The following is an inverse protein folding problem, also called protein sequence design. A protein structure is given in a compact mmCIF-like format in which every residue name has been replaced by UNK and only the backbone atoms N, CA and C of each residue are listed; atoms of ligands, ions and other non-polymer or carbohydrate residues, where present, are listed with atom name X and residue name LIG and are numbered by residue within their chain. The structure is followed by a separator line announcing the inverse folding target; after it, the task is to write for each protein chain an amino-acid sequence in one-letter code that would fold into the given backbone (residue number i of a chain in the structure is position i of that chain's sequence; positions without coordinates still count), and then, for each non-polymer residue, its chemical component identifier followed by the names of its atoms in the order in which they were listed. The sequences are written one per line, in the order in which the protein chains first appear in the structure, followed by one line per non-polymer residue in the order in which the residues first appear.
data_IF_615102941106
#
_entry.id   IF_615102941106
#
_cell.length_a   1.000
_cell.length_b   1.000
_cell.length_c   1.000
_cell.angle_alpha   90.00
_cell.angle_beta   90.00
_cell.angle_gamma   90.00
#
_symmetry.space_group_name_H-M   'P 1'
#
loop_
_entity.id
_entity.type
_entity.pdbx_description
1 polymer ?
#
# COMPACT_ATOMS: atom_id res chain seq x y z
N UNK A 1 58.33 7.37 -10.79
CA UNK A 1 58.71 5.66 -10.46
C UNK A 1 57.62 5.15 -9.48
N UNK A 2 56.59 4.77 -9.96
CA UNK A 2 55.66 3.81 -10.65
C UNK A 2 54.62 4.38 -11.26
N UNK A 3 53.88 4.60 -12.44
CA UNK A 3 53.26 3.83 -13.51
C UNK A 3 51.99 3.62 -12.82
N UNK A 4 50.85 4.38 -13.20
CA UNK A 4 49.42 4.10 -14.12
C UNK A 4 48.82 2.86 -13.66
N UNK A 5 47.58 3.42 -12.80
CA UNK A 5 46.51 2.60 -12.45
C UNK A 5 45.73 3.51 -13.18
N UNK A 6 45.46 3.60 -14.54
CA UNK A 6 44.03 4.41 -15.23
C UNK A 6 42.88 3.71 -14.89
N UNK A 7 42.19 3.79 -13.72
CA UNK A 7 40.98 3.46 -13.52
C UNK A 7 40.05 4.06 -14.74
N UNK A 8 39.92 3.26 -15.63
CA UNK A 8 38.78 3.28 -16.53
C UNK A 8 37.58 3.42 -15.59
N UNK A 9 36.93 4.78 -15.24
CA UNK A 9 35.41 4.61 -14.55
C UNK A 9 34.74 4.25 -16.27
N UNK A 10 34.39 3.32 -15.88
CA UNK A 10 33.11 2.84 -17.05
C UNK A 10 32.20 3.80 -16.89
N UNK A 11 31.80 5.11 -17.01
CA UNK A 11 30.74 5.56 -17.14
C UNK A 11 29.85 5.10 -17.69
N UNK A 12 28.90 4.37 -16.78
CA UNK A 12 27.43 3.90 -17.05
C UNK A 12 26.79 4.93 -17.93
N UNK A 13 26.23 5.13 -18.96
CA UNK A 13 25.56 5.66 -19.40
C UNK A 13 24.37 6.40 -18.66
N UNK A 14 24.09 7.95 -18.62
CA UNK A 14 23.16 8.43 -17.89
C UNK A 14 21.63 7.45 -17.92
N UNK A 15 21.55 7.37 -19.53
CA UNK A 15 20.99 6.98 -19.53
C UNK A 15 20.45 4.96 -18.79
N UNK A 16 20.94 4.61 -18.86
CA UNK A 16 20.86 3.58 -18.35
C UNK A 16 21.31 3.37 -16.67
N UNK A 17 21.45 4.39 -16.01
CA UNK A 17 21.29 4.99 -14.58
C UNK A 17 19.47 6.20 -14.55
N UNK A 18 18.92 6.75 -15.77
CA UNK A 18 17.69 6.62 -15.41
C UNK A 18 16.77 5.95 -15.89
N UNK A 19 16.86 4.88 -16.72
CA UNK A 19 15.67 3.77 -17.18
C UNK A 19 14.97 2.96 -15.84
N UNK A 20 16.22 2.53 -15.15
CA UNK A 20 15.56 2.04 -14.00
C UNK A 20 14.74 2.79 -13.15
N UNK A 21 14.86 4.21 -12.81
CA UNK A 21 14.47 5.23 -11.93
C UNK A 21 12.75 5.57 -12.84
N UNK A 22 13.02 5.88 -13.51
CA UNK A 22 12.12 6.11 -14.62
C UNK A 22 10.89 4.73 -14.45
N UNK A 23 11.07 3.47 -14.76
CA UNK A 23 10.31 2.19 -14.38
C UNK A 23 9.81 2.30 -12.82
N UNK A 24 11.11 2.53 -12.01
CA UNK A 24 10.32 2.73 -10.61
C UNK A 24 9.28 3.59 -10.02
N UNK A 25 9.33 4.81 -10.72
CA UNK A 25 8.48 6.10 -10.54
C UNK A 25 7.23 5.64 -10.76
N UNK A 26 7.23 5.03 -12.21
CA UNK A 26 5.67 4.75 -12.86
C UNK A 26 5.37 3.75 -11.66
N UNK A 27 5.98 2.56 -11.88
CA UNK A 27 5.52 1.15 -10.59
C UNK A 27 5.02 1.89 -9.39
N UNK A 28 5.51 2.67 -9.07
CA UNK A 28 5.24 3.89 -7.95
C UNK A 28 3.76 4.86 -7.97
N UNK A 29 3.79 5.11 -9.31
CA UNK A 29 2.32 5.80 -9.19
C UNK A 29 1.19 4.96 -9.55
N UNK A 30 1.25 3.65 -10.14
CA UNK A 30 0.75 2.99 -10.50
C UNK A 30 0.16 2.49 -8.97
N UNK A 31 0.77 1.95 -7.97
CA UNK A 31 0.75 1.49 -6.73
C UNK A 31 -0.13 2.54 -6.16
N UNK A 32 -0.21 3.75 -5.96
CA UNK A 32 -0.25 4.88 -5.41
C UNK A 32 -2.11 5.09 -6.06
N UNK A 33 -2.47 4.68 -7.39
CA UNK A 33 -3.08 5.01 -8.30
C UNK A 33 -4.12 3.42 -7.57
N UNK A 34 -3.79 2.26 -7.20
CA UNK A 34 -4.44 1.17 -7.04
C UNK A 34 -4.75 1.30 -5.35
N UNK A 35 -3.88 2.16 -4.40
CA UNK A 35 -4.33 2.42 -3.18
C UNK A 35 -5.37 3.53 -3.07
N UNK A 36 -5.01 4.59 -3.73
CA UNK A 36 -6.68 5.70 -3.85
C UNK A 36 -7.76 4.49 -4.16
N UNK A 37 -8.02 3.97 -5.02
CA UNK A 37 -8.73 2.70 -5.17
C UNK A 37 -9.32 2.19 -4.29
N UNK A 38 -8.66 1.58 -3.35
CA UNK A 38 -8.81 0.34 -2.28
C UNK A 38 -9.30 1.61 -1.45
N UNK A 39 -8.77 2.96 -0.98
CA UNK A 39 -9.81 3.79 -0.03
C UNK A 39 -10.54 4.52 -0.55
N UNK A 40 -11.24 4.04 -1.84
CA UNK A 40 -13.05 4.41 -2.28
C UNK A 40 -13.70 2.75 -2.01
N UNK A 41 -13.33 1.66 -2.09
CA UNK A 41 -14.23 0.37 -2.12
C UNK A 41 -14.73 0.41 -0.84
N UNK A 42 -14.28 0.98 0.45
CA UNK A 42 -15.13 0.76 2.03
C UNK A 42 -16.64 1.87 1.35
N UNK A 43 -16.50 3.37 0.63
CA UNK A 43 -17.64 3.93 0.08
C UNK A 43 -18.59 3.37 -0.46
N UNK A 44 -18.17 2.39 -1.65
CA UNK A 44 -19.41 1.89 -2.32
C UNK A 44 -20.10 0.37 -1.50
N UNK A 45 -19.28 -0.06 -0.52
CA UNK A 45 -19.36 -0.80 0.00
C UNK A 45 -20.42 -1.07 1.51
N UNK A 46 -20.28 0.28 2.09
CA UNK A 46 -21.00 0.01 3.31
C UNK A 46 -22.27 0.81 2.75
N UNK A 47 -23.14 0.93 1.62
CA UNK A 47 -24.20 1.24 0.77
C UNK A 47 -24.87 0.47 0.48
N UNK A 48 -24.63 -0.92 0.49
CA UNK A 48 -24.79 -1.85 -0.23
C UNK A 48 -24.99 -2.75 0.99
N UNK A 49 -24.31 -2.70 1.89
CA UNK A 49 -24.22 -3.74 2.84
C UNK A 49 -25.74 -3.11 4.06
N UNK A 50 -25.71 -1.63 3.86
CA UNK A 50 -26.38 -0.76 4.77
C UNK A 50 -27.87 -1.46 4.27
N UNK A 51 -28.11 -1.46 2.85
CA UNK A 51 -29.47 -1.43 2.38
C UNK A 51 -30.72 -2.64 2.86
N UNK A 52 -31.29 -2.63 3.71
CA UNK A 52 -32.02 -2.83 4.88
C UNK A 52 -33.03 -4.14 3.94
N UNK A 53 -32.67 -4.43 2.95
CA UNK A 53 -34.39 -4.97 2.08
C UNK A 53 -34.27 -6.40 1.50
N UNK A 54 -32.94 -7.51 1.52
CA UNK A 54 -33.23 -8.33 1.36
C UNK A 54 -32.35 -8.83 2.27
N UNK A 55 -33.33 -10.36 2.55
CA UNK A 55 -33.61 -11.43 3.26
C UNK A 55 -32.88 -12.69 3.14
N UNK A 56 -31.51 -12.38 2.53
CA UNK A 56 -30.86 -13.43 1.94
C UNK A 56 -29.14 -13.13 2.36
N UNK A 57 -28.65 -11.78 2.65
CA UNK A 57 -27.18 -11.80 3.03
C UNK A 57 -26.73 -11.25 4.50
N UNK A 58 -26.29 -12.23 5.04
CA UNK A 58 -25.94 -12.27 6.64
C UNK A 58 -24.65 -11.54 7.16
N UNK A 59 -24.97 -10.22 6.03
CA UNK A 59 -23.94 -8.78 6.46
C UNK A 59 -24.33 -8.10 6.73
N UNK A 60 -25.10 -7.69 8.43
CA UNK A 60 -25.41 -6.99 8.83
C UNK A 60 -23.97 -5.86 9.11
N UNK A 61 -24.19 -4.73 8.85
CA UNK A 61 -22.75 -3.44 9.31
C UNK A 61 -23.55 -2.60 9.73
N UNK A 62 -23.40 -2.47 11.35
CA UNK A 62 -24.02 -1.69 12.37
C UNK A 62 -23.22 0.01 11.93
N UNK A 63 -24.15 1.12 12.70
CA UNK A 63 -23.36 2.58 12.29
C UNK A 63 -21.85 2.32 12.87
N UNK A 64 -21.65 2.16 14.62
CA UNK A 64 -20.41 1.82 14.59
C UNK A 64 -19.23 1.39 13.87
N UNK A 65 -19.35 0.48 13.15
CA UNK A 65 -19.10 -0.50 12.31
C UNK A 65 -18.45 0.55 11.23
N UNK A 66 -19.60 1.18 10.89
CA UNK A 66 -18.76 2.14 9.72
C UNK A 66 -18.33 3.15 10.05
N UNK A 67 -18.07 4.02 11.45
CA UNK A 67 -17.34 4.66 11.75
C UNK A 67 -15.97 4.16 11.69
N UNK A 68 -15.72 3.32 12.70
CA UNK A 68 -14.73 2.28 12.49
C UNK A 68 -13.86 1.90 11.73
N UNK A 69 -14.59 1.68 10.29
CA UNK A 69 -14.00 1.60 8.64
C UNK A 69 -13.46 3.31 8.35
N UNK A 70 -13.67 4.28 8.76
CA UNK A 70 -13.93 5.56 8.49
C UNK A 70 -12.34 6.11 9.63
N UNK A 71 -12.46 5.60 10.51
CA UNK A 71 -11.44 5.92 11.74
C UNK A 71 -10.07 4.95 11.53
N UNK A 72 -10.20 3.66 10.92
CA UNK A 72 -9.21 2.82 11.27
C UNK A 72 -7.63 2.96 10.36
N UNK A 73 -8.60 3.43 9.01
CA UNK A 73 -7.02 3.69 8.25
C UNK A 73 -6.43 4.87 8.60
N UNK A 74 -6.85 6.03 8.89
CA UNK A 74 -6.10 6.64 9.70
C UNK A 74 -5.25 6.71 10.86
N UNK A 75 -5.79 5.99 11.60
CA UNK A 75 -5.07 5.35 12.43
C UNK A 75 -3.85 4.65 12.35
N UNK A 76 -3.98 3.50 11.20
CA UNK A 76 -2.49 2.89 10.85
C UNK A 76 -1.71 3.72 9.81
N UNK A 77 -2.19 4.65 9.23
CA UNK A 77 -1.57 5.42 8.49
C UNK A 77 0.21 6.52 9.23
N UNK A 78 -0.16 7.08 10.48
CA UNK A 78 0.79 7.38 11.55
C UNK A 78 2.10 5.86 11.79
N UNK A 79 1.39 5.26 12.49
CA UNK A 79 1.99 3.57 12.76
C UNK A 79 2.48 3.63 11.31
N UNK A 80 2.25 2.95 10.33
CA UNK A 80 3.12 2.66 8.81
C UNK A 80 3.98 4.01 8.53
N UNK A 81 3.67 5.30 8.56
CA UNK A 81 4.66 6.29 8.71
C UNK A 81 6.16 6.07 9.32
N UNK A 82 5.79 5.60 10.80
CA UNK A 82 6.77 5.34 11.53
C UNK A 82 7.48 4.34 11.79
N UNK A 83 7.03 3.00 11.24
CA UNK A 83 7.56 1.73 10.70
C UNK A 83 8.46 2.20 9.27
N UNK A 84 7.69 2.63 8.71
CA UNK A 84 8.60 3.00 6.89
C UNK A 84 10.23 3.04 7.57
N UNK A 85 10.27 4.44 7.94
CA UNK A 85 11.54 5.05 8.77
C UNK A 85 12.39 3.69 9.33
N UNK A 86 12.00 2.74 10.09
CA UNK A 86 12.62 1.55 10.92
C UNK A 86 13.05 0.26 9.58
N UNK A 87 12.17 0.35 8.50
CA UNK A 87 12.32 -0.40 7.78
C UNK A 87 13.26 -0.49 6.81
N UNK A 88 12.87 1.30 5.92
CA UNK A 88 13.66 1.08 5.17
C UNK A 88 15.52 1.21 5.54
N UNK A 89 16.01 1.60 6.68
CA UNK A 89 17.05 1.60 7.54
C UNK A 89 17.44 0.07 7.62
N UNK A 90 16.50 -0.72 8.07
CA UNK A 90 17.04 -2.13 7.82
C UNK A 90 17.12 -3.00 6.93
N UNK A 91 15.73 -2.74 5.76
CA UNK A 91 15.73 -3.97 5.06
C UNK A 91 16.09 -3.21 3.46
N UNK A 92 16.05 -1.90 3.71
CA UNK A 92 16.57 -1.61 2.28
C UNK A 92 15.88 -1.27 1.17
N UNK A 93 16.11 -0.02 0.33
CA UNK A 93 15.00 0.70 -0.24
C UNK A 93 13.71 -0.13 -1.76
N UNK A 94 14.60 -1.81 -1.71
CA UNK A 94 14.27 -2.48 -3.17
C UNK A 94 13.37 -3.43 -2.49
N UNK A 95 13.63 -3.34 -1.16
CA UNK A 95 13.43 -4.99 -0.25
C UNK A 95 11.80 -4.20 0.61
N UNK A 96 11.89 -2.99 0.82
CA UNK A 96 10.63 -1.82 1.04
C UNK A 96 9.80 -1.95 0.25
N UNK A 97 10.18 -1.47 -1.46
CA UNK A 97 8.82 -1.37 -2.52
C UNK A 97 8.25 -2.95 -2.25
N UNK A 98 8.88 -4.23 -2.45
CA UNK A 98 8.21 -5.33 -2.57
C UNK A 98 7.48 -5.37 -1.46
N UNK A 99 7.79 -5.34 0.20
CA UNK A 99 6.87 -5.29 1.25
C UNK A 99 5.31 -4.64 1.17
N UNK A 100 5.81 -3.32 0.33
CA UNK A 100 4.56 -2.17 0.21
C UNK A 100 3.44 -3.09 -0.82
N UNK A 101 4.01 -3.59 -1.97
CA UNK A 101 3.37 -4.74 -2.87
C UNK A 101 2.55 -5.60 -2.61
N UNK A 102 3.25 -6.25 -1.71
CA UNK A 102 2.91 -7.63 -0.86
C UNK A 102 1.61 -6.71 -0.09
N UNK A 103 1.75 -6.07 0.71
CA UNK A 103 0.60 -5.37 1.82
C UNK A 103 -0.60 -5.28 0.83
N UNK A 104 -0.14 -4.07 -0.23
CA UNK A 104 -1.61 -3.80 -1.03
C UNK A 104 -2.44 -4.73 -1.58
N UNK A 105 -1.33 -6.03 -2.24
CA UNK A 105 -1.81 -7.27 -2.78
C UNK A 105 -2.71 -7.88 -2.06
N UNK A 106 -2.54 -8.11 -0.61
CA UNK A 106 -2.95 -8.39 0.32
C UNK A 106 -4.62 -8.16 0.82
N UNK A 107 -4.38 -6.49 0.89
CA UNK A 107 -5.31 -6.51 1.12
C UNK A 107 -6.53 -6.06 0.01
N UNK A 108 -6.00 -6.07 -1.31
CA UNK A 108 -7.14 -6.21 -2.28
C UNK A 108 -8.32 -7.37 -2.37
N UNK A 109 -6.66 -8.85 -2.16
CA UNK A 109 -7.17 -10.18 -1.57
C UNK A 109 -8.44 -9.87 -0.33
N UNK A 110 -7.93 -9.41 0.34
CA UNK A 110 -9.05 -8.90 1.43
C UNK A 110 -10.27 -8.13 0.95
N UNK A 111 -10.44 -7.49 0.01
CA UNK A 111 -11.61 -6.71 -0.33
C UNK A 111 -12.42 -7.60 -0.87
N UNK A 112 -11.52 -8.71 -2.20
CA UNK A 112 -12.34 -9.35 -2.97
C UNK A 112 -13.39 -10.27 -2.40
N UNK A 113 -12.78 -11.16 -1.13
CA UNK A 113 -13.17 -12.09 0.00
C UNK A 113 -13.96 -11.53 0.99
N UNK A 114 -14.18 -10.85 0.78
CA UNK A 114 -15.14 -9.99 2.01
C UNK A 114 -16.29 -10.42 2.24
N UNK A 115 -16.57 -11.78 2.93
CA UNK A 115 -17.51 -11.87 3.73
C UNK A 115 -18.64 -11.75 4.83
N UNK A 116 -17.41 -11.04 5.33
CA UNK A 116 -17.70 -10.50 7.30
C UNK A 116 -17.20 -9.01 7.16
N UNK A 117 -17.71 -8.46 7.94
CA UNK A 117 -16.92 -7.28 8.27
C UNK A 117 -15.81 -7.28 8.83
N UNK A 118 -15.29 -8.49 9.82
CA UNK A 118 -13.68 -8.80 9.80
C UNK A 118 -12.66 -8.57 8.73
N UNK A 119 -13.27 -8.86 7.64
CA UNK A 119 -12.18 -8.94 6.57
C UNK A 119 -12.09 -7.64 5.65
N UNK A 120 -13.43 -6.34 6.02
CA UNK A 120 -12.81 -5.09 5.66
C UNK A 120 -11.99 -4.46 6.55
N UNK A 121 -12.36 -4.85 7.88
CA UNK A 121 -11.38 -4.12 8.81
C UNK A 121 -9.53 -4.55 8.91
N UNK A 122 -9.66 -5.96 8.71
CA UNK A 122 -7.78 -6.28 8.06
C UNK A 122 -8.17 -5.06 6.87
N UNK A 123 -8.46 -5.64 5.86
CA UNK A 123 -7.89 -5.06 4.71
C UNK A 123 -7.86 -3.58 4.91
N UNK A 124 -8.50 -2.66 5.72
CA UNK A 124 -8.52 -1.44 5.91
C UNK A 124 -6.71 -0.69 7.01
N UNK A 125 -6.38 -2.19 7.86
CA UNK A 125 -5.55 -2.29 8.51
C UNK A 125 -4.24 -2.37 7.61
N UNK A 126 -4.23 -3.28 7.01
CA UNK A 126 -3.06 -3.17 5.53
C UNK A 126 -2.97 -2.16 4.86
N UNK A 127 -4.03 -1.40 4.12
CA UNK A 127 -4.43 -0.47 3.56
C UNK A 127 -3.95 1.19 4.07
N UNK A 128 -3.78 1.31 5.36
CA UNK A 128 -3.53 2.19 6.16
C UNK A 128 -2.12 1.98 6.74
N UNK A 129 -1.49 0.59 6.52
CA UNK A 129 -0.06 0.48 6.81
C UNK A 129 1.20 0.74 5.10
N UNK A 130 0.22 0.64 4.66
CA UNK A 130 0.78 0.51 3.07
C UNK A 130 0.88 1.82 2.75
N UNK A 131 0.01 3.15 2.83
CA UNK A 131 -0.23 4.61 2.53
C UNK A 131 1.02 5.14 3.60
N UNK A 132 1.08 4.46 5.11
CA UNK A 132 2.62 5.39 5.10
C UNK A 132 3.60 4.83 5.36
N UNK A 133 4.01 3.66 4.68
CA UNK A 133 4.79 3.33 4.00
C UNK A 133 5.19 3.71 2.65
N UNK A 134 4.43 4.15 1.82
CA UNK A 134 4.56 4.38 0.64
C UNK A 134 4.77 6.03 0.71
N UNK A 135 4.63 6.81 1.65
CA UNK A 135 4.95 7.96 1.77
C UNK A 135 6.06 8.55 2.33
N UNK A 136 6.95 6.98 2.63
CA UNK A 136 8.81 7.42 2.71
C UNK A 136 9.36 6.76 2.09
N UNK A 137 9.25 7.03 0.67
CA UNK A 137 10.22 6.12 -0.18
C UNK A 137 11.34 6.85 -0.60
#
# INVERSE_FOLDING_TARGET
MVCSENIKKNEISSLRRSFPQIVAVMVKNILLLVYGMSLGMPTILIPRLSQRNDTSESIFITEEEISWIGSLNYLFVPLGCLLSGILTHLIGRKRSMQVISVLLFSAFLLFYYAYKPWHIFFALCFTGFTGGLLEAP
#
